data_IF_151204376214
#
_entry.id   IF_151204376214
#
_cell.length_a   1.000
_cell.length_b   1.000
_cell.length_c   1.000
_cell.angle_alpha   90.00
_cell.angle_beta   90.00
_cell.angle_gamma   90.00
#
_symmetry.space_group_name_H-M   'P 1'
#
loop_
_entity.id
_entity.type
_entity.pdbx_description
1 polymer ?
#
# COMPACT_ATOMS: atom_id res chain seq x y z
N UNK A 1 43.36 -6.30 6.93
CA UNK A 1 45.00 -6.22 7.49
C UNK A 1 46.28 -6.70 8.80
N UNK A 2 45.58 -6.98 9.71
CA UNK A 2 46.35 -7.73 10.54
C UNK A 2 47.40 -8.76 9.98
N UNK A 3 46.93 -9.64 9.07
CA UNK A 3 47.56 -10.75 8.70
C UNK A 3 48.99 -10.16 7.45
N UNK A 4 48.17 -9.36 6.76
CA UNK A 4 49.77 -8.67 5.65
C UNK A 4 51.19 -8.35 6.34
N UNK A 5 50.67 -6.78 7.84
CA UNK A 5 51.82 -7.03 8.97
C UNK A 5 52.55 -7.89 9.34
N UNK A 6 51.86 -9.37 9.82
CA UNK A 6 52.48 -10.42 9.77
C UNK A 6 53.53 -10.96 9.10
N UNK A 7 52.60 -11.00 7.75
CA UNK A 7 53.38 -11.74 6.63
C UNK A 7 54.60 -11.08 6.26
N UNK A 8 54.39 -9.35 6.04
CA UNK A 8 55.54 -8.46 6.05
C UNK A 8 57.10 -9.02 6.71
N UNK A 9 56.49 -8.93 8.41
CA UNK A 9 57.24 -9.23 9.76
C UNK A 9 58.12 -10.56 9.28
N UNK A 10 57.03 -11.65 8.54
CA UNK A 10 57.91 -12.91 8.63
C UNK A 10 58.55 -12.97 7.22
N UNK A 11 58.62 -12.33 6.47
CA UNK A 11 59.03 -11.96 5.44
C UNK A 11 60.80 -11.19 5.23
N UNK A 12 60.24 -9.93 6.40
CA UNK A 12 61.78 -9.35 7.00
C UNK A 12 62.55 -10.33 8.04
N UNK A 13 62.37 -11.16 8.67
CA UNK A 13 62.53 -12.17 9.48
C UNK A 13 63.58 -13.68 8.76
N UNK A 14 62.77 -14.02 7.45
CA UNK A 14 63.38 -14.56 6.43
C UNK A 14 64.80 -14.32 6.18
N UNK A 15 64.28 -13.37 5.66
CA UNK A 15 65.71 -11.79 5.36
C UNK A 15 67.29 -11.87 6.09
N UNK A 16 66.70 -11.54 7.32
CA UNK A 16 67.48 -11.83 9.06
C UNK A 16 68.66 -12.89 8.73
N UNK A 17 67.56 -14.42 8.43
CA UNK A 17 68.33 -15.58 8.98
C UNK A 17 68.76 -16.01 7.98
N UNK A 18 68.64 -15.44 6.46
CA UNK A 18 69.09 -16.10 4.86
C UNK A 18 68.73 -17.34 4.50
N UNK A 19 67.30 -17.53 4.97
CA UNK A 19 66.71 -18.52 4.10
C UNK A 19 65.88 -18.05 2.50
N UNK A 20 66.47 -18.49 1.62
CA UNK A 20 66.06 -18.50 0.05
C UNK A 20 64.36 -18.84 0.14
N UNK A 21 64.45 -20.02 0.76
CA UNK A 21 63.36 -20.95 0.99
C UNK A 21 62.39 -20.40 1.51
N UNK A 22 62.22 -19.21 2.81
CA UNK A 22 61.35 -18.84 3.48
C UNK A 22 60.26 -17.61 2.44
N UNK A 23 61.77 -17.04 2.02
CA UNK A 23 61.62 -15.52 1.21
C UNK A 23 60.58 -16.23 -0.07
N UNK A 24 60.80 -17.24 -0.58
CA UNK A 24 60.08 -17.43 -1.83
C UNK A 24 58.52 -18.24 -1.89
N UNK A 25 58.84 -18.60 -0.37
CA UNK A 25 57.26 -19.34 0.17
C UNK A 25 56.23 -18.36 0.36
N UNK A 26 57.34 -17.17 1.21
CA UNK A 26 56.38 -15.54 1.16
C UNK A 26 56.17 -14.69 0.06
N UNK A 27 57.27 -14.76 -0.97
CA UNK A 27 56.52 -13.90 -2.25
C UNK A 27 55.56 -14.45 -3.09
N UNK A 28 55.79 -15.97 -2.90
CA UNK A 28 54.72 -17.00 -3.93
C UNK A 28 53.46 -16.02 -3.26
N UNK A 29 53.11 -16.37 -1.46
CA UNK A 29 52.19 -16.14 -0.94
C UNK A 29 51.39 -14.96 -0.96
N UNK A 30 52.31 -13.86 -1.38
CA UNK A 30 51.75 -12.32 -1.13
C UNK A 30 51.36 -11.95 -2.77
N UNK A 31 52.03 -12.31 -3.85
CA UNK A 31 51.68 -12.87 -4.58
C UNK A 31 50.52 -13.01 -5.43
N UNK A 32 49.83 -14.22 -4.48
CA UNK A 32 49.01 -14.97 -4.73
C UNK A 32 47.47 -14.23 -4.08
N UNK A 33 48.36 -13.94 -3.24
CA UNK A 33 47.15 -12.86 -2.50
C UNK A 33 46.66 -11.47 -2.98
N UNK A 34 47.64 -10.85 -3.50
CA UNK A 34 47.60 -9.39 -4.47
C UNK A 34 47.10 -10.02 -5.73
N UNK A 35 47.23 -11.02 -6.72
CA UNK A 35 46.52 -12.15 -7.63
C UNK A 35 44.89 -12.20 -7.61
N UNK A 36 44.65 -12.81 -6.16
CA UNK A 36 43.49 -13.07 -5.71
C UNK A 36 42.41 -11.81 -5.82
N UNK A 37 43.27 -11.13 -5.28
CA UNK A 37 42.93 -9.46 -4.56
C UNK A 37 41.99 -9.07 -6.15
N UNK A 38 42.82 -8.85 -6.85
CA UNK A 38 42.94 -8.23 -7.61
C UNK A 38 41.79 -8.92 -8.90
N UNK A 39 41.90 -10.46 -8.93
CA UNK A 39 41.55 -10.88 -10.03
C UNK A 39 39.58 -10.87 -8.97
N UNK A 40 39.23 -10.89 -7.95
CA UNK A 40 37.74 -11.14 -7.34
C UNK A 40 37.26 -9.66 -7.48
N UNK A 41 38.07 -8.55 -7.80
CA UNK A 41 37.44 -7.33 -7.53
C UNK A 41 37.43 -7.29 -8.96
N UNK A 42 38.29 -7.55 -9.53
CA UNK A 42 37.83 -7.45 -11.40
C UNK A 42 36.72 -8.04 -12.11
N UNK A 43 36.79 -9.49 -11.24
CA UNK A 43 35.18 -10.06 -11.95
C UNK A 43 34.03 -9.94 -11.26
N UNK A 44 34.51 -8.97 -10.09
CA UNK A 44 32.70 -8.26 -9.18
C UNK A 44 32.94 -6.87 -10.02
N UNK A 45 33.86 -6.49 -10.58
CA UNK A 45 33.42 -5.18 -11.29
C UNK A 45 32.79 -5.68 -12.72
N UNK A 46 33.23 -6.11 -13.80
CA UNK A 46 32.39 -6.61 -14.82
C UNK A 46 31.19 -7.85 -14.93
N UNK A 47 30.67 -7.31 -13.88
CA UNK A 47 29.54 -8.38 -14.17
C UNK A 47 28.16 -7.36 -14.04
N UNK A 48 27.02 -7.14 -14.75
CA UNK A 48 26.01 -6.54 -15.02
C UNK A 48 25.24 -7.58 -14.75
N UNK A 49 23.93 -7.16 -14.18
CA UNK A 49 22.82 -7.83 -13.62
C UNK A 49 21.63 -6.97 -14.55
N UNK A 50 20.61 -7.68 -14.96
CA UNK A 50 19.18 -6.87 -15.61
C UNK A 50 18.11 -7.59 -14.79
N UNK A 51 17.27 -6.98 -14.25
CA UNK A 51 15.43 -7.29 -13.84
C UNK A 51 14.78 -6.98 -15.05
N UNK A 52 13.79 -8.02 -15.66
CA UNK A 52 12.20 -8.03 -16.07
C UNK A 52 11.45 -8.34 -15.76
N UNK A 53 10.22 -8.13 -15.38
CA UNK A 53 9.22 -8.36 -14.17
C UNK A 53 8.01 -8.18 -15.23
N UNK A 54 7.57 -9.38 -15.51
CA UNK A 54 6.09 -9.52 -16.18
C UNK A 54 5.09 -9.14 -16.43
N UNK A 55 5.02 -8.59 -14.78
CA UNK A 55 3.95 -7.28 -14.85
C UNK A 55 4.16 -6.77 -13.02
N UNK A 56 3.72 -5.39 -13.19
CA UNK A 56 4.18 -4.52 -11.58
C UNK A 56 2.82 -4.28 -11.32
N UNK A 57 2.05 -4.52 -11.32
CA UNK A 57 0.58 -4.48 -11.00
C UNK A 57 -0.05 -5.52 -11.71
N UNK A 58 -0.84 -6.28 -10.26
CA UNK A 58 -1.02 -7.73 -10.14
C UNK A 58 -2.48 -7.43 -9.32
N UNK A 59 -2.97 -8.32 -9.79
CA UNK A 59 -4.42 -9.09 -9.06
C UNK A 59 -3.93 -9.94 -7.42
N UNK A 60 -5.04 -10.18 -6.74
CA UNK A 60 -4.87 -11.48 -5.80
C UNK A 60 -5.02 -12.79 -6.70
N UNK A 61 -4.30 -13.81 -6.48
CA UNK A 61 -3.98 -14.79 -7.08
C UNK A 61 -3.12 -14.58 -8.95
N UNK A 62 -2.56 -14.09 -9.05
CA UNK A 62 -1.80 -13.89 -10.24
C UNK A 62 -0.78 -14.80 -9.98
N UNK A 63 0.29 -14.61 -11.10
CA UNK A 63 1.02 -15.26 -10.99
C UNK A 63 2.24 -14.44 -11.57
N UNK A 64 3.17 -14.01 -11.12
CA UNK A 64 4.33 -12.49 -11.50
C UNK A 64 5.84 -13.84 -11.96
N UNK A 65 5.88 -13.34 -13.11
CA UNK A 65 7.65 -14.10 -13.20
C UNK A 65 8.66 -12.64 -13.57
N UNK A 66 9.85 -13.07 -12.45
CA UNK A 66 10.77 -12.82 -12.67
C UNK A 66 11.70 -13.57 -13.72
N UNK A 67 12.41 -12.55 -14.01
CA UNK A 67 13.88 -13.00 -15.26
C UNK A 67 14.55 -12.01 -14.87
N UNK A 68 15.81 -13.02 -14.77
CA UNK A 68 17.08 -12.13 -13.97
C UNK A 68 17.78 -12.61 -15.46
N UNK A 69 18.63 -11.30 -16.12
CA UNK A 69 19.72 -11.84 -16.85
C UNK A 69 20.95 -11.25 -16.40
N UNK A 70 21.97 -12.38 -16.08
CA UNK A 70 22.99 -11.88 -15.92
C UNK A 70 24.10 -12.27 -16.78
N UNK A 71 24.81 -10.89 -16.99
CA UNK A 71 26.03 -11.31 -17.94
C UNK A 71 27.27 -10.62 -17.35
N UNK A 72 28.41 -11.30 -18.20
CA UNK A 72 29.58 -11.16 -17.79
C UNK A 72 30.79 -10.00 -18.67
N UNK A 73 30.72 -8.88 -18.49
CA UNK A 73 31.28 -7.98 -19.83
C UNK A 73 32.58 -8.34 -19.48
N UNK A 74 33.16 -8.67 -18.80
CA UNK A 74 35.07 -8.96 -19.02
C UNK A 74 35.38 -10.31 -19.79
N UNK A 75 36.72 -9.71 -19.93
CA UNK A 75 37.36 -10.53 -20.91
C UNK A 75 37.82 -12.23 -20.07
N UNK A 76 37.81 -12.42 -18.85
CA UNK A 76 37.95 -13.38 -18.22
C UNK A 76 36.86 -13.71 -17.43
N UNK A 77 36.76 -15.25 -17.65
CA UNK A 77 35.42 -15.88 -17.18
C UNK A 77 35.71 -16.08 -15.49
N UNK A 78 34.25 -15.71 -15.16
CA UNK A 78 34.32 -15.67 -13.54
C UNK A 78 33.60 -17.47 -13.22
N UNK A 79 34.48 -17.99 -12.43
CA UNK A 79 34.30 -19.29 -12.04
C UNK A 79 33.14 -19.78 -11.50
N UNK A 80 32.25 -18.50 -10.13
CA UNK A 80 31.38 -18.74 -9.70
C UNK A 80 30.57 -17.63 -9.21
N UNK A 81 29.60 -17.86 -9.57
CA UNK A 81 28.52 -16.40 -8.65
C UNK A 81 26.94 -16.92 -8.65
N UNK A 82 26.90 -16.75 -7.19
CA UNK A 82 25.61 -16.91 -6.33
C UNK A 82 25.25 -15.68 -6.85
N UNK A 83 24.01 -16.02 -7.13
CA UNK A 83 22.51 -14.88 -7.55
C UNK A 83 21.77 -14.87 -6.88
N UNK A 84 21.85 -13.88 -5.59
CA UNK A 84 19.93 -13.82 -4.91
C UNK A 84 19.55 -12.77 -5.27
N UNK A 85 18.39 -13.23 -5.74
CA UNK A 85 17.19 -11.62 -5.68
C UNK A 85 16.44 -12.25 -4.28
N UNK A 86 17.09 -10.69 -3.48
CA UNK A 86 16.02 -10.49 -2.20
C UNK A 86 14.65 -9.85 -2.71
N UNK A 87 13.84 -10.58 -1.44
CA UNK A 87 12.47 -10.29 -1.54
C UNK A 87 12.40 -9.43 -0.10
N UNK A 88 10.97 -8.49 0.09
CA UNK A 88 10.90 -7.85 1.30
C UNK A 88 9.96 -9.25 2.36
N UNK A 89 11.24 -9.48 3.76
CA UNK A 89 10.47 -10.27 4.87
C UNK A 89 8.96 -10.02 4.83
N UNK A 90 8.29 -9.06 4.80
CA UNK A 90 6.69 -8.88 4.65
C UNK A 90 6.27 -9.73 3.56
N UNK A 91 6.53 -10.04 2.58
CA UNK A 91 6.01 -11.31 1.39
C UNK A 91 6.23 -12.59 2.29
N UNK A 92 6.81 -12.69 3.29
CA UNK A 92 6.67 -14.40 3.99
C UNK A 92 6.53 -13.84 5.42
N UNK A 93 5.95 -12.83 6.00
CA UNK A 93 5.70 -12.68 7.26
C UNK A 93 4.86 -13.79 7.52
N UNK A 94 3.31 -13.98 6.82
CA UNK A 94 1.88 -14.60 7.26
C UNK A 94 2.47 -16.36 6.72
N UNK A 95 1.22 -16.79 7.46
CA UNK A 95 0.69 -17.93 7.07
C UNK A 95 -0.38 -18.55 6.48
N UNK A 96 -0.96 -18.07 5.04
CA UNK A 96 0.22 -18.85 4.11
C UNK A 96 0.65 -17.04 3.76
N UNK A 97 2.21 -17.24 2.94
CA UNK A 97 2.70 -16.17 2.61
C UNK A 97 2.33 -15.30 1.62
N UNK A 98 2.56 -14.05 1.94
CA UNK A 98 1.71 -13.11 1.01
C UNK A 98 2.36 -13.40 -0.91
N UNK A 99 3.31 -13.36 -0.63
CA UNK A 99 3.87 -13.95 -2.52
C UNK A 99 4.52 -15.06 -1.79
N UNK A 100 3.73 -16.45 -2.67
CA UNK A 100 4.40 -17.92 -2.35
C UNK A 100 5.22 -18.13 -3.73
N UNK A 101 6.01 -18.13 -3.35
CA UNK A 101 7.49 -19.14 -4.21
C UNK A 101 7.22 -20.33 -4.65
N UNK A 102 7.17 -20.01 -5.81
CA UNK A 102 7.25 -21.70 -7.04
C UNK A 102 8.18 -22.38 -7.09
N UNK A 103 9.35 -20.94 -7.32
CA UNK A 103 10.87 -21.62 -7.89
C UNK A 103 11.53 -21.33 -6.78
N UNK A 104 13.06 -21.29 -7.00
CA UNK A 104 14.32 -20.63 -6.55
C UNK A 104 15.09 -19.53 -6.99
N UNK A 105 14.88 -18.61 -6.13
CA UNK A 105 15.43 -17.16 -6.05
C UNK A 105 16.99 -17.37 -6.34
N UNK A 106 17.10 -18.35 -6.03
CA UNK A 106 18.77 -18.22 -5.83
C UNK A 106 19.35 -19.64 -6.98
N UNK A 107 20.66 -19.44 -8.05
CA UNK A 107 21.34 -19.76 -8.58
C UNK A 107 22.44 -19.79 -8.33
N UNK A 108 23.43 -20.58 -8.33
CA UNK A 108 24.55 -20.84 -8.62
C UNK A 108 25.45 -20.53 -10.04
N UNK A 109 26.04 -20.53 -10.70
CA UNK A 109 26.36 -20.80 -12.19
C UNK A 109 27.87 -19.85 -12.28
N UNK A 110 28.24 -20.06 -13.34
CA UNK A 110 29.87 -19.69 -14.17
C UNK A 110 29.09 -19.20 -15.33
N UNK A 111 30.03 -18.15 -15.32
CA UNK A 111 29.54 -17.50 -16.79
C UNK A 111 31.42 -17.25 -17.12
N UNK A 112 31.78 -17.85 -18.92
CA UNK A 112 32.51 -17.24 -19.29
C UNK A 112 32.53 -15.70 -19.71
N UNK A 113 33.73 -15.74 -20.76
CA UNK A 113 33.73 -14.31 -21.26
C UNK A 113 32.90 -13.61 -22.31
N UNK A 114 32.03 -12.49 -21.79
CA UNK A 114 30.97 -12.52 -22.84
C UNK A 114 30.04 -12.89 -22.60
N UNK A 115 29.66 -13.85 -21.59
CA UNK A 115 28.26 -14.24 -21.71
C UNK A 115 27.04 -14.34 -21.11
N UNK A 116 26.09 -14.54 -21.24
CA UNK A 116 24.89 -13.66 -20.18
C UNK A 116 24.17 -15.21 -20.10
N UNK A 117 23.71 -15.60 -18.81
CA UNK A 117 22.57 -16.52 -18.09
C UNK A 117 21.49 -15.90 -17.58
N UNK A 118 20.23 -16.99 -17.63
CA UNK A 118 19.31 -16.15 -17.25
C UNK A 118 19.19 -17.18 -15.56
N UNK A 119 18.12 -16.56 -14.51
CA UNK A 119 17.26 -16.72 -13.81
C UNK A 119 16.36 -16.25 -13.94
N UNK A 120 14.79 -17.60 -14.11
CA UNK A 120 13.66 -16.95 -14.08
C UNK A 120 13.00 -17.84 -12.65
N UNK A 121 12.27 -16.97 -12.01
CA UNK A 121 11.37 -17.69 -10.82
C UNK A 121 9.83 -17.23 -10.83
N UNK A 122 9.12 -17.86 -10.31
CA UNK A 122 7.52 -16.93 -10.91
C UNK A 122 7.23 -17.58 -9.06
N UNK A 123 5.93 -16.56 -8.87
CA UNK A 123 5.51 -16.48 -7.18
C UNK A 123 4.08 -16.16 -7.98
N UNK A 124 3.07 -16.82 -6.74
CA UNK A 124 1.56 -16.50 -6.62
C UNK A 124 1.15 -15.51 -5.63
N UNK A 125 0.44 -14.31 -6.24
CA UNK A 125 0.38 -13.23 -5.38
C UNK A 125 -1.08 -13.72 -4.63
N UNK A 126 -0.85 -14.19 -2.95
CA UNK A 126 -1.72 -14.35 -2.16
C UNK A 126 -2.95 -13.75 -1.68
N UNK A 127 -2.06 -12.04 -1.17
CA UNK A 127 -2.49 -11.23 -0.42
C UNK A 127 -2.23 -9.68 -1.42
N UNK A 128 -3.11 -8.84 -1.29
CA UNK A 128 -2.72 -7.52 -1.17
C UNK A 128 -1.76 -7.04 -0.64
N UNK A 129 -0.76 -5.85 -1.68
CA UNK A 129 0.49 -4.84 -1.23
C UNK A 129 1.22 -4.79 -1.59
N UNK A 130 2.38 -4.11 -0.78
CA UNK A 130 3.60 -2.91 -2.19
C UNK A 130 4.74 -3.80 -1.73
N UNK A 131 4.78 -4.39 -2.51
CA UNK A 131 6.58 -5.31 -2.67
C UNK A 131 7.59 -4.84 -3.41
N UNK A 132 8.97 -4.61 -2.09
CA UNK A 132 10.30 -4.94 -3.02
C UNK A 132 10.23 -6.37 -3.77
N UNK A 133 10.64 -6.28 -5.21
CA UNK A 133 11.43 -7.01 -5.97
C UNK A 133 12.63 -6.29 -6.31
N UNK A 134 13.31 -7.45 -5.61
CA UNK A 134 15.12 -6.81 -5.49
C UNK A 134 15.53 -6.09 -4.50
N UNK A 135 16.87 -5.76 -4.05
CA UNK A 135 17.87 -5.72 -5.43
C UNK A 135 18.08 -7.27 -5.43
N UNK A 136 19.16 -7.44 -6.48
CA UNK A 136 19.80 -8.63 -6.77
C UNK A 136 21.30 -8.30 -6.52
N UNK A 137 21.58 -9.15 -6.02
CA UNK A 137 22.79 -9.68 -4.75
C UNK A 137 23.60 -10.91 -5.63
N UNK A 138 24.61 -10.36 -6.27
CA UNK A 138 25.96 -11.37 -6.76
C UNK A 138 27.03 -11.45 -5.27
N UNK A 139 27.26 -12.65 -5.23
CA UNK A 139 28.36 -13.51 -4.35
C UNK A 139 29.28 -13.74 -5.40
N UNK A 140 30.58 -13.19 -5.53
CA UNK A 140 31.20 -13.40 -6.26
C UNK A 140 33.16 -13.40 -5.24
N UNK A 141 33.72 -14.16 -5.81
CA UNK A 141 35.42 -14.28 -4.92
C UNK A 141 35.80 -15.38 -5.79
N UNK A 142 37.22 -15.04 -5.13
CA UNK A 142 38.50 -16.06 -5.45
C UNK A 142 38.30 -17.68 -5.71
N UNK A 143 39.24 -18.54 -6.24
CA UNK A 143 38.68 -19.87 -5.97
C UNK A 143 39.32 -20.76 -4.96
N UNK A 144 39.80 -20.15 -3.86
CA UNK A 144 40.66 -20.03 -2.77
C UNK A 144 39.35 -19.76 -1.63
N UNK A 145 38.66 -18.92 -1.68
CA UNK A 145 37.62 -18.62 -0.97
C UNK A 145 38.21 -17.09 0.13
N UNK A 146 39.84 -16.82 -0.05
CA UNK A 146 40.40 -15.65 0.60
C UNK A 146 39.50 -14.61 0.20
N UNK A 147 38.93 -14.35 -0.73
CA UNK A 147 38.02 -12.72 -0.86
C UNK A 147 37.17 -12.91 -1.39
N UNK A 148 35.61 -12.95 -0.54
CA UNK A 148 34.43 -13.00 -1.19
C UNK A 148 34.10 -11.31 -1.43
N UNK A 149 33.19 -10.99 -2.55
CA UNK A 149 32.62 -9.75 -3.23
C UNK A 149 31.27 -10.04 -3.03
N UNK A 150 30.48 -9.18 -2.48
CA UNK A 150 28.98 -8.42 -2.63
C UNK A 150 28.75 -7.51 -3.28
N UNK A 151 27.97 -7.42 -4.47
CA UNK A 151 27.66 -6.46 -5.74
C UNK A 151 26.22 -6.23 -5.40
N UNK A 152 25.35 -5.41 -5.72
CA UNK A 152 24.22 -4.92 -5.77
C UNK A 152 24.69 -4.01 -7.11
N UNK A 153 23.40 -5.23 -7.69
CA UNK A 153 23.68 -4.84 -9.42
C UNK A 153 22.20 -4.08 -10.28
N UNK A 154 20.85 -4.88 -9.50
CA UNK A 154 19.97 -4.61 -9.99
C UNK A 154 19.06 -3.58 -8.57
N UNK A 155 18.33 -2.40 -9.36
CA UNK A 155 17.48 -1.71 -8.54
C UNK A 155 15.98 -2.16 -8.20
N UNK A 156 15.60 -2.30 -6.83
CA UNK A 156 14.51 -2.98 -6.71
C UNK A 156 13.38 -2.25 -7.69
N UNK A 157 12.06 -3.12 -7.82
CA UNK A 157 11.29 -3.03 -8.96
C UNK A 157 10.16 -3.19 -7.67
N UNK A 158 9.31 -2.48 -7.83
CA UNK A 158 7.91 -2.25 -7.01
C UNK A 158 6.43 -3.11 -7.59
N UNK A 159 6.32 -4.34 -6.84
CA UNK A 159 5.06 -4.46 -7.14
C UNK A 159 3.89 -4.68 -6.54
N UNK A 160 2.61 -3.83 -7.39
CA UNK A 160 1.45 -3.27 -6.07
C UNK A 160 0.96 -4.72 -6.74
N UNK A 161 -0.17 -5.33 -5.72
CA UNK A 161 -0.90 -6.15 -5.93
C UNK A 161 -2.41 -5.99 -4.96
N UNK A 162 -3.23 -5.64 -6.15
CA UNK A 162 -4.65 -5.20 -5.50
C UNK A 162 -5.50 -5.97 -4.76
N UNK A 163 -6.47 -5.08 -4.37
CA UNK A 163 -7.26 -6.06 -2.90
C UNK A 163 -8.12 -6.58 -4.26
N UNK A 164 -8.92 -7.77 -3.35
CA UNK A 164 -9.82 -8.20 -3.81
C UNK A 164 -11.20 -7.50 -3.87
N UNK A 165 -12.10 -7.16 -4.99
CA UNK A 165 -12.95 -6.42 -5.16
C UNK A 165 -14.10 -7.67 -5.15
N UNK A 166 -15.02 -7.82 -4.32
CA UNK A 166 -16.61 -8.53 -3.59
C UNK A 166 -17.45 -7.51 -4.58
N UNK A 167 -18.57 -8.30 -5.26
CA UNK A 167 -19.82 -7.76 -5.73
C UNK A 167 -20.95 -7.86 -4.24
N UNK A 168 -21.54 -6.33 -3.95
CA UNK A 168 -22.54 -5.95 -3.16
C UNK A 168 -23.33 -6.39 -3.24
N UNK A 169 -24.74 -6.96 -2.95
CA UNK A 169 -25.86 -7.01 -2.85
C UNK A 169 -26.55 -5.54 -2.72
N UNK A 170 -26.96 -4.74 -3.56
CA UNK A 170 -27.46 -3.33 -3.17
C UNK A 170 -26.95 -2.44 -2.72
N UNK A 171 -27.06 -1.74 -2.73
CA UNK A 171 -26.88 -0.30 -2.20
C UNK A 171 -27.94 0.41 -1.22
N UNK A 172 -28.15 0.41 -0.49
CA UNK A 172 -28.78 1.39 0.84
C UNK A 172 -27.89 1.46 1.83
N UNK A 173 -26.78 2.24 1.84
CA UNK A 173 -26.30 3.18 2.80
C UNK A 173 -27.23 4.69 3.39
N UNK A 174 -28.06 4.11 4.30
CA UNK A 174 -29.42 5.16 4.67
C UNK A 174 -29.15 6.61 4.10
N UNK A 175 -29.04 7.33 3.00
CA UNK A 175 -29.36 8.41 2.85
C UNK A 175 -30.34 8.92 3.75
N UNK A 176 -30.14 8.90 4.35
CA UNK A 176 -31.25 9.88 5.76
C UNK A 176 -32.02 11.21 4.94
N UNK A 177 -33.00 11.36 4.09
CA UNK A 177 -33.84 12.34 3.94
C UNK A 177 -35.41 11.29 4.25
N UNK A 178 -35.90 12.34 4.58
CA UNK A 178 -37.43 11.64 5.16
C UNK A 178 -38.47 11.81 4.20
N UNK A 179 -39.08 10.81 4.16
CA UNK A 179 -40.75 10.76 3.40
C UNK A 179 -40.99 11.26 1.52
N UNK A 180 -40.97 10.50 0.88
CA UNK A 180 -41.44 10.50 -0.59
C UNK A 180 -40.62 9.56 -1.49
N UNK A 181 -42.15 8.83 -1.79
CA UNK A 181 -41.91 8.01 -2.97
C UNK A 181 -41.72 8.26 -4.18
N UNK A 182 -40.13 7.97 -4.85
CA UNK A 182 -39.35 7.99 -5.49
C UNK A 182 -38.45 6.78 -6.23
N UNK A 183 -38.97 5.28 -7.04
CA UNK A 183 -38.09 4.96 -8.09
C UNK A 183 -36.91 6.04 -8.73
N UNK A 184 -35.86 5.91 -8.65
CA UNK A 184 -34.91 6.74 -9.21
C UNK A 184 -35.00 6.57 -10.82
N UNK A 185 -34.94 7.21 -11.76
CA UNK A 185 -34.55 7.19 -12.98
C UNK A 185 -34.13 8.65 -13.47
N UNK A 186 -32.77 9.17 -13.67
CA UNK A 186 -32.61 10.65 -14.12
C UNK A 186 -32.40 11.72 -12.70
N UNK A 187 -31.20 12.71 -13.34
CA UNK A 187 -30.74 13.43 -12.46
C UNK A 187 -31.28 15.15 -12.47
N UNK A 188 -32.42 14.85 -12.35
CA UNK A 188 -33.30 16.00 -12.74
C UNK A 188 -34.15 16.91 -11.32
N UNK A 189 -34.04 16.87 -10.75
CA UNK A 189 -34.83 17.52 -9.41
C UNK A 189 -34.20 18.38 -8.40
N UNK A 190 -34.54 19.86 -8.49
CA UNK A 190 -34.28 20.68 -7.40
C UNK A 190 -35.21 20.33 -6.47
N UNK A 191 -34.26 20.56 -4.75
CA UNK A 191 -35.55 20.71 -3.62
C UNK A 191 -36.50 21.72 -3.54
N UNK A 192 -37.68 21.35 -3.87
CA UNK A 192 -38.49 22.67 -3.39
C UNK A 192 -38.62 23.49 -1.97
N UNK A 193 -37.89 22.50 -1.27
CA UNK A 193 -37.68 23.13 0.35
C UNK A 193 -36.47 24.03 0.69
N UNK A 194 -35.45 24.25 -0.46
CA UNK A 194 -34.01 25.09 -0.04
C UNK A 194 -34.22 25.87 -1.55
N UNK A 195 -34.24 27.31 -1.04
CA UNK A 195 -34.51 28.18 -1.79
C UNK A 195 -32.60 28.73 -2.08
N UNK A 196 -32.36 28.56 -2.80
CA UNK A 196 -30.80 29.00 -3.10
C UNK A 196 -30.38 30.47 -3.34
N UNK A 197 -31.48 31.36 -3.79
CA UNK A 197 -31.26 32.83 -3.76
C UNK A 197 -32.88 32.95 -5.29
N UNK A 198 -32.66 34.26 -5.46
CA UNK A 198 -33.72 34.75 -6.89
C UNK A 198 -33.20 35.26 -8.04
N UNK A 199 -33.63 35.03 -8.99
CA UNK A 199 -33.14 35.23 -10.24
C UNK A 199 -34.49 36.09 -11.19
N UNK A 200 -34.15 37.34 -11.36
CA UNK A 200 -35.56 37.76 -12.69
C UNK A 200 -35.98 36.38 -13.92
N UNK A 201 -37.39 36.55 -13.60
CA UNK A 201 -37.87 35.39 -14.29
C UNK A 201 -37.63 35.50 -15.99
N UNK A 202 -37.08 34.79 -16.27
CA UNK A 202 -36.84 34.63 -17.92
C UNK A 202 -38.67 33.68 -18.50
N UNK A 203 -38.91 34.35 -20.01
CA UNK A 203 -40.44 33.78 -19.98
C UNK A 203 -39.65 32.06 -20.42
N UNK A 204 -40.50 31.16 -19.82
CA UNK A 204 -40.09 29.71 -19.80
C UNK A 204 -40.28 29.09 -18.41
N UNK A 205 -39.87 29.96 -17.31
CA UNK A 205 -39.32 29.55 -15.92
C UNK A 205 -41.38 29.20 -15.80
N UNK A 206 -41.82 28.07 -14.78
CA UNK A 206 -43.02 27.81 -14.71
C UNK A 206 -43.31 28.81 -13.11
N UNK A 207 -44.55 28.94 -13.54
CA UNK A 207 -45.19 30.38 -12.79
C UNK A 207 -45.79 29.90 -10.98
N UNK A 208 -45.19 28.79 -10.65
CA UNK A 208 -45.05 28.09 -9.37
C UNK A 208 -43.79 28.36 -8.64
N UNK A 209 -42.99 28.93 -9.51
CA UNK A 209 -41.52 29.17 -9.28
C UNK A 209 -41.38 30.81 -8.59
N UNK A 210 -42.45 31.67 -9.04
CA UNK A 210 -42.06 32.45 -9.13
C UNK A 210 -41.88 33.03 -7.05
N UNK A 211 -41.24 33.67 -6.77
CA UNK A 211 -41.02 34.44 -5.40
C UNK A 211 -41.68 35.65 -5.33
N UNK A 212 -42.85 35.43 -4.87
CA UNK A 212 -43.86 36.31 -4.25
C UNK A 212 -43.50 38.02 -3.94
N UNK A 213 -42.66 37.61 -3.01
CA UNK A 213 -42.19 38.45 -1.88
C UNK A 213 -41.24 39.23 -2.30
N UNK A 214 -40.27 39.06 -3.32
CA UNK A 214 -39.17 39.16 -4.06
C UNK A 214 -40.00 40.25 -4.69
N UNK A 215 -40.81 39.58 -5.79
CA UNK A 215 -41.44 40.29 -6.97
C UNK A 215 -41.95 41.84 -6.64
N UNK A 216 -42.63 41.43 -4.86
CA UNK A 216 -43.80 42.77 -4.88
C UNK A 216 -42.71 44.06 -4.08
N UNK A 217 -41.22 43.78 -3.99
CA UNK A 217 -40.00 44.54 -3.55
C UNK A 217 -39.39 45.21 -4.48
N UNK A 218 -39.26 43.81 -5.90
CA UNK A 218 -38.72 44.72 -7.03
C UNK A 218 -38.98 45.24 -8.03
N UNK A 219 -40.71 45.52 -7.69
CA UNK A 219 -41.33 45.50 -9.17
C UNK A 219 -41.18 44.53 -10.40
N UNK A 220 -40.54 43.79 -10.44
CA UNK A 220 -39.96 42.84 -11.26
C UNK A 220 -40.27 41.56 -10.80
N UNK A 221 -40.91 40.51 -12.12
CA UNK A 221 -40.99 38.98 -11.54
C UNK A 221 -39.27 38.59 -11.37
N UNK A 222 -39.83 37.98 -10.18
CA UNK A 222 -38.65 37.39 -9.75
C UNK A 222 -38.63 35.87 -9.44
N UNK A 223 -38.31 34.74 -10.30
CA UNK A 223 -37.88 33.46 -10.04
C UNK A 223 -36.93 32.81 -9.01
N UNK A 224 -37.84 31.85 -8.12
CA UNK A 224 -36.82 30.96 -6.95
C UNK A 224 -35.88 30.40 -7.67
N UNK A 225 -34.87 30.16 -7.28
CA UNK A 225 -33.57 29.59 -7.32
C UNK A 225 -33.91 28.36 -6.44
N UNK A 226 -33.85 27.32 -6.89
CA UNK A 226 -33.71 26.03 -5.39
C UNK A 226 -32.22 24.99 -5.54
N UNK A 227 -31.94 25.02 -4.62
CA UNK A 227 -30.32 23.91 -4.26
C UNK A 227 -31.05 22.74 -5.06
N UNK A 228 -29.69 22.19 -5.66
CA UNK A 228 -29.92 20.89 -6.45
C UNK A 228 -30.22 19.76 -5.39
N UNK A 229 -30.99 18.73 -5.84
CA UNK A 229 -31.07 17.90 -4.89
C UNK A 229 -29.72 17.35 -4.96
N UNK A 230 -28.86 17.17 -3.81
CA UNK A 230 -27.34 16.72 -3.19
C UNK A 230 -27.30 14.99 -3.89
N UNK A 231 -26.27 15.30 -4.77
CA UNK A 231 -26.01 13.39 -5.47
C UNK A 231 -25.43 13.37 -4.12
N UNK A 232 -25.50 12.21 -3.92
CA UNK A 232 -25.64 10.89 -2.55
C UNK A 232 -24.00 11.17 -2.60
N UNK A 233 -22.84 11.54 -1.95
CA UNK A 233 -21.27 10.72 -1.82
C UNK A 233 -21.25 9.84 -1.38
N UNK A 234 -20.46 9.26 -0.87
CA UNK A 234 -19.81 8.26 -0.05
C UNK A 234 -18.74 8.60 0.34
N UNK A 235 -17.71 9.05 1.92
CA UNK A 235 -16.26 9.23 2.10
C UNK A 235 -16.11 7.82 3.14
N UNK A 236 -15.61 6.61 2.65
CA UNK A 236 -15.03 6.03 3.43
C UNK A 236 -13.99 6.64 4.02
N UNK A 237 -14.20 5.89 5.88
CA UNK A 237 -12.94 6.94 6.93
C UNK A 237 -12.67 5.09 7.10
N UNK A 238 -11.64 4.84 6.60
CA UNK A 238 -10.94 3.14 6.83
C UNK A 238 -9.95 3.37 8.10
N UNK A 239 -10.10 2.72 9.54
CA UNK A 239 -9.12 2.67 10.56
C UNK A 239 -8.15 1.65 10.07
N UNK A 240 -6.59 2.07 10.37
CA UNK A 240 -6.16 1.38 10.04
C UNK A 240 -4.45 1.40 10.97
N UNK A 241 -5.19 2.14 12.50
CA UNK A 241 -4.63 1.87 13.32
C UNK A 241 -3.75 0.63 14.19
N UNK A 242 -2.48 0.49 14.17
CA UNK A 242 -2.29 -0.80 15.25
C UNK A 242 -3.24 -1.52 16.61
N UNK A 243 -3.36 -0.60 17.13
CA UNK A 243 -4.77 -0.84 18.29
C UNK A 243 -5.95 -1.13 18.02
N UNK A 244 -6.23 -1.19 16.69
CA UNK A 244 -7.59 -1.76 15.94
C UNK A 244 -7.26 -3.45 15.74
N UNK A 245 -5.90 -3.77 15.78
CA UNK A 245 -5.32 -5.11 15.10
C UNK A 245 -5.03 -5.67 16.40
N UNK A 246 -4.17 -5.54 17.03
CA UNK A 246 -3.11 -5.94 17.79
C UNK A 246 -3.77 -7.29 18.47
N UNK A 247 -3.65 -8.63 18.49
CA UNK A 247 -4.12 -9.56 18.65
C UNK A 247 -5.42 -10.01 18.14
N UNK A 248 -5.42 -9.65 16.99
CA UNK A 248 -7.21 -9.79 16.20
C UNK A 248 -6.83 -10.76 14.99
N UNK A 249 -6.58 -11.84 14.59
CA UNK A 249 -6.18 -12.55 13.48
C UNK A 249 -5.60 -12.21 12.69
N UNK A 250 -4.98 -11.08 12.91
CA UNK A 250 -4.06 -10.63 11.81
C UNK A 250 -3.34 -11.56 10.37
N UNK A 251 -3.14 -11.59 9.05
CA UNK A 251 -3.81 -10.04 8.62
C UNK A 251 -5.19 -10.34 8.05
N UNK A 252 -6.08 -11.92 8.50
CA UNK A 252 -7.56 -11.45 8.37
C UNK A 252 -8.14 -10.36 8.13
N UNK A 253 -7.89 -9.42 9.62
CA UNK A 253 -9.23 -8.68 9.97
C UNK A 253 -8.87 -7.02 9.23
N UNK A 254 -7.62 -7.17 9.14
CA UNK A 254 -6.76 -5.47 8.06
C UNK A 254 -7.18 -6.14 7.00
N UNK A 255 -7.44 -7.40 5.79
CA UNK A 255 -7.65 -7.55 4.96
C UNK A 255 -8.75 -7.40 4.59
N UNK A 256 -9.84 -7.81 5.55
CA UNK A 256 -11.23 -7.76 5.19
C UNK A 256 -12.14 -6.40 5.27
N UNK A 257 -11.26 -4.94 6.00
CA UNK A 257 -11.11 -4.10 6.50
C UNK A 257 -11.09 -3.32 4.92
N UNK A 258 -10.44 -3.37 4.46
CA UNK A 258 -10.21 -3.42 2.92
C UNK A 258 -10.58 -4.15 1.40
N UNK A 259 -11.16 -5.23 1.52
CA UNK A 259 -12.17 -5.48 1.01
C UNK A 259 -13.21 -5.02 0.99
N UNK A 260 -13.69 -4.42 2.20
CA UNK A 260 -15.20 -4.05 2.23
C UNK A 260 -14.96 -2.69 1.96
N UNK A 261 -13.84 -1.97 2.23
CA UNK A 261 -13.87 -0.16 1.56
C UNK A 261 -13.77 -0.48 0.01
N UNK A 262 -12.74 -1.15 -0.51
CA UNK A 262 -12.67 -1.35 -1.90
C UNK A 262 -14.28 -1.61 -2.95
N UNK A 263 -14.90 -2.63 -2.18
CA UNK A 263 -15.70 -3.11 -2.40
C UNK A 263 -16.82 -2.49 -2.52
N UNK A 264 -16.83 -1.70 -1.40
CA UNK A 264 -18.47 -0.38 -1.35
C UNK A 264 -17.88 0.89 -2.79
N UNK A 265 -16.31 0.66 -2.60
CA UNK A 265 -16.07 2.36 -3.40
C UNK A 265 -16.13 1.77 -5.38
N UNK A 266 -16.17 0.13 -5.25
CA UNK A 266 -16.71 0.17 -6.64
C UNK A 266 -18.20 0.29 -6.97
N UNK A 267 -18.92 -0.43 -6.09
CA UNK A 267 -20.60 -0.54 -5.70
C UNK A 267 -21.11 1.14 -6.33
N UNK A 268 -20.37 2.43 -5.45
CA UNK A 268 -20.64 3.74 -5.58
C UNK A 268 -20.28 4.51 -6.50
N UNK A 269 -19.01 4.13 -7.44
CA UNK A 269 -18.81 4.49 -8.49
C UNK A 269 -19.14 3.88 -9.78
N UNK A 270 -19.54 2.28 -9.88
CA UNK A 270 -20.53 2.15 -10.40
C UNK A 270 -22.37 2.61 -10.40
N UNK A 271 -22.75 2.89 -9.58
CA UNK A 271 -23.68 4.30 -9.68
C UNK A 271 -23.59 5.57 -9.65
N UNK A 272 -22.50 5.97 -10.32
CA UNK A 272 -21.75 7.11 -10.81
C UNK A 272 -21.99 8.33 -9.49
N UNK A 273 -21.80 7.81 -8.34
CA UNK A 273 -22.02 8.80 -7.45
C UNK A 273 -20.39 9.00 -6.83
N UNK A 274 -20.42 10.22 -6.17
CA UNK A 274 -19.13 10.80 -5.54
C UNK A 274 -18.63 9.64 -4.73
N UNK A 275 -17.21 9.79 -4.91
CA UNK A 275 -16.67 8.90 -3.39
C UNK A 275 -15.28 9.42 -3.03
N UNK A 276 -14.65 9.31 -2.02
CA UNK A 276 -13.50 9.41 -1.50
C UNK A 276 -13.20 8.58 -0.12
N UNK A 277 -12.15 8.52 0.25
CA UNK A 277 -11.33 7.78 1.21
C UNK A 277 -10.44 8.87 2.22
N UNK A 278 -10.65 8.02 3.29
CA UNK A 278 -9.61 8.81 4.46
C UNK A 278 -9.24 7.54 5.43
N UNK A 279 -8.03 7.30 5.65
CA UNK A 279 -7.24 6.57 6.22
C UNK A 279 -6.15 7.20 6.89
N UNK A 280 -5.82 6.68 8.20
CA UNK A 280 -5.14 7.00 8.90
C UNK A 280 -3.43 5.75 9.18
N UNK A 281 -4.16 5.01 7.90
CA UNK A 281 -2.69 3.94 7.44
C UNK A 281 -1.84 5.01 6.75
N UNK A 282 -0.67 3.80 6.86
CA UNK A 282 0.48 4.51 6.33
C UNK A 282 0.82 4.04 4.37
N UNK A 283 1.12 4.99 3.35
CA UNK A 283 1.40 4.29 2.48
C UNK A 283 2.72 3.84 2.09
N UNK A 284 3.04 2.31 1.76
CA UNK A 284 3.72 2.04 1.34
C UNK A 284 5.13 2.07 0.92
N UNK A 285 4.40 3.45 -0.36
CA UNK A 285 5.36 3.81 -1.35
C UNK A 285 6.00 5.21 -0.79
N UNK A 286 5.87 5.87 0.43
CA UNK A 286 6.67 6.66 1.38
C UNK A 286 7.42 6.41 1.62
N UNK A 287 7.30 5.06 2.41
CA UNK A 287 8.52 4.37 2.95
C UNK A 287 9.66 3.82 2.10
N UNK A 288 9.13 3.27 0.89
CA UNK A 288 10.31 2.89 0.16
C UNK A 288 10.62 3.98 -0.65
N UNK A 289 10.72 5.05 -0.45
CA UNK A 289 11.26 6.31 -1.27
C UNK A 289 12.73 6.69 -1.20
N UNK A 290 13.44 6.23 -0.33
CA UNK A 290 14.79 6.76 0.17
C UNK A 290 15.98 5.84 -0.02
N UNK A 291 17.14 5.99 -0.83
CA UNK A 291 18.61 5.87 -0.60
C UNK A 291 18.13 4.57 -2.33
N UNK A 292 19.70 5.15 -2.44
CA UNK A 292 20.22 4.43 -4.27
C UNK A 292 21.40 3.34 -3.63
N UNK A 293 21.19 2.38 -5.13
CA UNK A 293 21.61 1.34 -4.32
C UNK A 293 22.83 0.65 -4.94
N UNK A 294 23.65 1.40 -5.45
CA UNK A 294 24.76 1.32 -6.12
C UNK A 294 26.00 1.53 -4.62
N UNK A 295 26.09 0.16 -3.75
CA UNK A 295 27.04 -0.07 -3.35
C UNK A 295 27.54 -1.18 -3.07
N UNK A 296 29.09 -1.21 -3.32
CA UNK A 296 30.08 -2.48 -2.93
C UNK A 296 30.02 -2.43 -1.47
N UNK A 297 29.67 -3.87 -1.22
CA UNK A 297 29.71 -4.29 0.47
C UNK A 297 30.30 -5.36 0.93
N UNK A 298 31.01 -5.32 1.62
CA UNK A 298 32.08 -6.23 2.21
C UNK A 298 31.75 -7.84 2.71
N UNK A 299 30.54 -7.47 3.38
CA UNK A 299 29.70 -8.68 4.07
C UNK A 299 28.66 -9.04 3.62
N UNK A 300 27.89 -10.42 3.67
CA UNK A 300 26.78 -10.81 3.46
C UNK A 300 25.53 -10.35 4.20
N UNK A 301 25.68 -10.00 5.80
CA UNK A 301 25.07 -9.38 6.16
C UNK A 301 24.39 -8.23 6.11
N UNK A 302 25.61 -7.61 5.91
CA UNK A 302 25.46 -6.27 4.88
C UNK A 302 24.57 -5.64 3.55
N UNK A 303 25.00 -6.54 3.18
CA UNK A 303 24.44 -6.80 1.69
C UNK A 303 22.70 -6.94 1.57
N UNK A 304 22.82 -8.09 2.47
CA UNK A 304 21.35 -8.38 2.96
C UNK A 304 20.58 -6.97 3.61
N UNK A 305 21.34 -6.33 4.66
CA UNK A 305 20.92 -5.24 5.09
C UNK A 305 20.75 -4.08 4.30
N UNK A 306 21.90 -3.89 3.51
CA UNK A 306 21.08 -2.66 2.46
C UNK A 306 20.34 -2.57 1.68
N UNK A 307 20.09 -4.22 1.27
CA UNK A 307 18.52 -5.12 0.70
C UNK A 307 17.65 -4.47 1.17
N UNK A 308 17.70 -4.52 2.43
CA UNK A 308 16.52 -4.79 3.24
C UNK A 308 16.28 -3.25 3.81
N UNK A 309 14.94 -2.31 3.96
CA UNK A 309 14.34 -1.27 4.09
C UNK A 309 14.81 -0.82 5.40
N UNK A 310 15.43 0.26 5.67
CA UNK A 310 15.14 1.04 7.03
C UNK A 310 13.28 2.03 7.38
N UNK A 311 12.97 1.61 8.67
CA UNK A 311 11.36 1.49 8.79
C UNK A 311 10.84 2.88 8.46
N UNK A 312 11.99 3.14 9.39
CA UNK A 312 11.46 4.78 9.98
C UNK A 312 11.46 5.85 8.50
N UNK A 313 10.31 6.23 8.96
CA UNK A 313 9.57 7.23 8.42
C UNK A 313 8.30 7.95 9.45
N UNK A 314 8.68 8.75 10.27
CA UNK A 314 7.79 9.21 11.28
C UNK A 314 6.54 10.37 10.22
N UNK A 315 6.44 10.85 8.97
CA UNK A 315 5.30 11.32 8.17
C UNK A 315 4.08 10.81 8.93
N UNK A 316 3.49 11.03 10.11
CA UNK A 316 1.85 10.92 10.61
C UNK A 316 1.18 11.88 9.47
N UNK A 317 0.79 11.62 8.55
CA UNK A 317 -0.21 12.61 7.16
C UNK A 317 -0.82 11.52 6.98
N UNK A 318 -2.83 11.55 7.59
CA UNK A 318 -3.72 11.08 7.12
C UNK A 318 -3.81 10.71 5.48
N UNK A 319 -4.07 9.54 5.10
CA UNK A 319 -3.92 9.06 3.39
C UNK A 319 -5.37 9.77 2.87
N UNK A 320 -5.61 10.56 1.96
CA UNK A 320 -6.93 11.46 1.48
C UNK A 320 -6.99 11.32 0.10
N UNK A 321 -7.82 10.57 -0.01
CA UNK A 321 -8.48 10.58 -1.68
C UNK A 321 -10.15 11.84 -1.46
N UNK A 322 -9.72 12.90 -2.10
CA UNK A 322 -11.03 13.42 -2.12
C UNK A 322 -11.83 13.16 -2.55
N UNK A 323 -13.46 13.30 -1.88
CA UNK A 323 -14.64 13.20 -2.63
C UNK A 323 -14.98 13.91 -3.49
N UNK A 324 -15.00 13.11 -4.51
CA UNK A 324 -15.64 13.80 -5.64
C UNK A 324 -16.25 13.08 -7.14
N UNK A 325 -16.55 13.14 -7.92
CA UNK A 325 -17.25 12.41 -9.03
C UNK A 325 -16.20 12.22 -10.31
N UNK A 326 -15.55 11.20 -10.34
CA UNK A 326 -14.34 11.00 -11.52
C UNK A 326 -14.07 9.62 -11.90
N UNK A 327 -14.04 9.20 -13.01
CA UNK A 327 -13.35 7.59 -12.87
C UNK A 327 -12.00 7.25 -12.51
N UNK A 328 -11.13 8.31 -12.27
CA UNK A 328 -10.16 8.38 -11.51
C UNK A 328 -10.26 8.25 -10.07
N UNK A 329 -11.12 8.41 -9.43
CA UNK A 329 -11.34 8.50 -8.54
C UNK A 329 -11.48 7.43 -7.60
N UNK A 330 -11.31 6.28 -7.96
CA UNK A 330 -11.82 4.90 -8.34
C UNK A 330 -10.16 4.31 -8.12
N UNK A 331 -9.87 4.39 -9.14
CA UNK A 331 -8.47 3.72 -9.19
C UNK A 331 -7.68 4.39 -8.21
N UNK A 332 -7.40 5.61 -8.00
CA UNK A 332 -6.55 6.09 -6.94
C UNK A 332 -7.03 5.91 -5.65
N UNK A 333 -7.96 5.12 -4.99
CA UNK A 333 -8.95 4.56 -3.77
C UNK A 333 -7.96 3.27 -3.70
N UNK A 334 -8.22 2.51 -5.29
CA UNK A 334 -7.83 1.22 -5.64
C UNK A 334 -6.08 1.16 -5.03
N UNK A 335 -5.81 1.99 -5.68
CA UNK A 335 -4.42 1.66 -5.58
C UNK A 335 -3.45 2.28 -3.94
N UNK A 336 -4.30 3.25 -3.58
CA UNK A 336 -3.56 3.87 -1.98
C UNK A 336 -4.15 2.52 -1.15
N UNK A 337 -5.54 1.63 -0.74
CA UNK A 337 -5.65 0.71 -0.44
C UNK A 337 -5.05 -0.37 -0.78
N UNK A 338 -4.36 -0.63 -1.88
CA UNK A 338 -3.79 -1.78 -2.09
C UNK A 338 -1.93 -1.51 -1.43
N UNK A 339 -1.75 -0.02 -1.13
CA UNK A 339 -0.44 0.44 -0.57
C UNK A 339 -0.64 0.21 0.48
N UNK A 340 -1.82 0.66 1.81
CA UNK A 340 -1.73 1.18 2.99
C UNK A 340 -1.68 0.00 3.77
N UNK A 341 -0.47 0.53 4.77
CA UNK A 341 -0.33 -0.68 5.67
C UNK A 341 -0.53 0.16 7.55
N UNK A 342 -0.35 -0.86 7.95
CA UNK A 342 -1.16 -0.48 9.39
C UNK A 342 -0.18 0.79 10.11
N UNK A 343 -0.52 1.45 10.46
CA UNK A 343 0.39 2.18 11.42
C UNK A 343 0.01 2.70 12.90
N UNK A 344 1.34 2.96 13.40
CA UNK A 344 0.90 3.86 15.03
C UNK A 344 0.83 5.15 14.87
N UNK A 345 0.41 5.63 14.07
CA UNK A 345 0.33 7.45 13.48
C UNK A 345 -1.06 7.87 14.41
N UNK A 346 -1.81 8.31 13.70
CA UNK A 346 -3.29 9.07 14.18
C UNK A 346 -4.13 8.35 14.42
N UNK A 347 -4.42 8.26 15.85
CA UNK A 347 -5.81 7.61 16.04
C UNK A 347 -6.98 7.86 14.93
N UNK A 348 -7.88 7.59 14.79
CA UNK A 348 -9.12 7.36 14.45
C UNK A 348 -9.47 9.06 14.75
N UNK A 349 -10.36 9.26 16.21
CA UNK A 349 -10.54 10.16 16.82
C UNK A 349 -9.84 11.65 16.01
N UNK A 350 -8.51 11.50 15.97
CA UNK A 350 -7.24 12.80 15.20
C UNK A 350 -7.59 12.24 13.70
N UNK A 351 -7.46 11.58 13.57
CA UNK A 351 -7.96 11.21 11.90
C UNK A 351 -9.31 12.43 11.07
N UNK A 352 -10.71 11.27 11.99
CA UNK A 352 -11.68 12.71 11.82
C UNK A 352 -11.48 14.46 12.64
N UNK A 353 -10.89 14.57 13.23
CA UNK A 353 -10.65 15.98 13.83
C UNK A 353 -9.84 16.18 12.39
N UNK A 354 -8.94 16.19 11.94
CA UNK A 354 -7.73 17.02 10.89
C UNK A 354 -8.67 16.64 9.76
N UNK A 355 -9.51 15.86 9.39
CA UNK A 355 -10.09 15.49 8.26
C UNK A 355 -11.21 16.35 7.96
N UNK A 356 -11.55 16.66 9.09
CA UNK A 356 -13.16 17.23 8.95
C UNK A 356 -12.96 17.98 7.66
N UNK A 357 -12.56 19.15 7.87
CA UNK A 357 -13.27 20.28 6.84
C UNK A 357 -12.50 19.28 5.58
N UNK A 358 -12.47 18.66 5.08
CA UNK A 358 -12.04 18.18 3.47
C UNK A 358 -12.77 17.30 3.70
N UNK A 359 -14.40 16.84 4.29
CA UNK A 359 -14.83 15.92 3.70
C UNK A 359 -16.30 16.84 3.29
N UNK A 360 -16.97 16.93 1.99
CA UNK A 360 -17.94 17.55 1.83
C UNK A 360 -19.32 17.19 2.80
N UNK A 361 -19.99 18.22 2.87
CA UNK A 361 -21.24 18.57 3.86
C UNK A 361 -22.30 17.36 2.94
N UNK A 362 -22.83 17.19 1.69
CA UNK A 362 -23.62 16.07 1.32
C UNK A 362 -22.87 14.67 1.05
N UNK A 363 -21.96 14.36 1.69
CA UNK A 363 -21.40 13.09 1.35
C UNK A 363 -21.75 12.63 2.72
N UNK A 364 -22.31 11.24 3.26
CA UNK A 364 -22.46 10.07 3.55
C UNK A 364 -20.91 9.59 4.25
N UNK A 365 -20.66 9.50 5.51
CA UNK A 365 -18.93 9.14 6.11
C UNK A 365 -19.46 7.76 6.03
N UNK A 366 -18.94 6.98 5.90
CA UNK A 366 -18.85 5.77 6.29
C UNK A 366 -17.70 5.10 7.37
N UNK A 367 -17.62 4.78 8.27
CA UNK A 367 -16.83 4.51 9.07
C UNK A 367 -16.26 3.19 9.17
N UNK A 368 -14.98 3.05 8.80
CA UNK A 368 -14.52 1.38 9.17
C UNK A 368 -14.01 1.31 10.05
N UNK A 369 -14.16 0.60 11.25
CA UNK A 369 -13.44 0.56 12.60
C UNK A 369 -13.80 -1.02 12.94
N UNK A 370 -12.46 -1.28 14.11
CA UNK A 370 -12.11 -2.63 14.53
C UNK A 370 -12.05 -2.46 15.82
N UNK A 371 -12.37 -1.34 16.54
CA UNK A 371 -12.39 -1.28 18.14
C UNK A 371 -13.02 -0.09 18.65
N UNK A 372 -13.77 -0.30 19.52
CA UNK A 372 -14.25 0.87 20.50
C UNK A 372 -13.09 1.57 20.78
N UNK A 373 -13.33 3.06 20.97
CA UNK A 373 -12.71 3.64 21.96
C UNK A 373 -13.64 4.90 21.75
N UNK A 374 -13.59 5.53 23.84
CA UNK A 374 -14.68 6.66 23.70
C UNK A 374 -14.46 7.70 23.29
N UNK A 375 -12.81 8.19 22.66
CA UNK A 375 -13.14 8.89 21.44
C UNK A 375 -13.59 8.99 20.27
N UNK A 376 -13.20 7.88 19.69
CA UNK A 376 -13.84 7.46 18.29
C UNK A 376 -15.76 7.39 18.27
N UNK A 377 -16.19 6.90 19.21
CA UNK A 377 -17.61 7.05 19.20
C UNK A 377 -18.00 8.54 19.53
N UNK A 378 -17.28 9.64 20.60
CA UNK A 378 -17.31 11.07 20.64
C UNK A 378 -16.80 12.16 19.66
N UNK A 379 -16.05 11.58 18.59
CA UNK A 379 -15.59 12.03 17.36
C UNK A 379 -16.68 11.54 16.34
N UNK A 380 -17.23 10.39 16.02
CA UNK A 380 -18.65 9.77 15.01
C UNK A 380 -19.66 10.92 15.69
N UNK A 381 -20.22 10.95 17.15
CA UNK A 381 -20.86 11.66 17.31
C UNK A 381 -20.78 12.87 16.92
N UNK A 382 -19.84 13.87 17.24
CA UNK A 382 -19.83 15.25 16.62
C UNK A 382 -19.80 15.83 15.47
N UNK A 383 -19.74 14.08 14.49
CA UNK A 383 -19.76 14.18 12.59
C UNK A 383 -21.30 14.23 12.61
N UNK A 384 -22.21 13.52 13.14
CA UNK A 384 -23.40 13.46 12.93
C UNK A 384 -23.86 14.51 14.11
N UNK A 385 -24.14 15.25 14.85
CA UNK A 385 -24.57 16.82 15.17
C UNK A 385 -23.89 17.81 14.92
N UNK A 386 -23.03 17.79 13.74
CA UNK A 386 -22.80 18.72 12.36
C UNK A 386 -23.72 18.81 11.44
N UNK A 387 -24.32 17.78 11.37
CA UNK A 387 -25.04 17.51 10.24
C UNK A 387 -24.26 16.41 9.15
N UNK A 388 -23.53 15.94 9.42
CA UNK A 388 -23.13 14.49 8.41
C UNK A 388 -23.71 13.24 8.65
N UNK A 389 -24.05 12.86 7.25
CA UNK A 389 -24.80 11.00 7.81
C UNK A 389 -23.59 10.72 7.93
N UNK A 390 -24.13 9.65 9.09
CA UNK A 390 -22.55 9.01 9.61
C UNK A 390 -23.41 7.33 9.84
N UNK A 391 -22.64 6.56 9.34
CA UNK A 391 -22.72 4.94 9.53
C UNK A 391 -21.50 4.55 9.92
N UNK A 392 -21.48 3.42 10.27
CA UNK A 392 -20.44 2.43 11.27
C UNK A 392 -20.19 1.00 10.57
N UNK A 393 -19.04 0.73 10.27
CA UNK A 393 -19.12 -0.86 10.03
C UNK A 393 -18.02 -1.36 10.96
N UNK A 394 -18.16 -2.29 11.83
CA UNK A 394 -17.28 -2.94 12.89
C UNK A 394 -16.85 -3.91 12.42
N UNK A 395 -15.94 -3.89 11.90
CA UNK A 395 -14.70 -4.93 11.71
C UNK A 395 -14.25 -5.86 12.98
N UNK A 396 -15.12 -7.11 13.38
CA UNK A 396 -14.68 -7.64 14.49
C UNK A 396 -15.14 -9.06 14.57
N UNK A 397 -14.77 -9.95 14.93
CA UNK A 397 -15.08 -11.52 14.76
C UNK A 397 -16.05 -11.93 15.43
N UNK A 398 -15.95 -11.87 16.86
CA UNK A 398 -17.08 -12.06 17.73
C UNK A 398 -18.11 -10.96 18.21
N UNK A 399 -19.32 -11.64 18.08
CA UNK A 399 -20.57 -11.21 17.93
C UNK A 399 -21.12 -10.50 19.50
N UNK A 400 -19.99 -10.76 20.35
CA UNK A 400 -20.08 -10.26 22.02
C UNK A 400 -19.69 -9.14 22.07
N UNK A 401 -18.24 -8.86 20.89
CA UNK A 401 -17.45 -7.81 20.85
C UNK A 401 -17.93 -6.88 20.04
N UNK A 402 -19.35 -7.00 18.71
CA UNK A 402 -19.67 -6.27 18.15
C UNK A 402 -20.49 -5.90 18.69
N UNK A 403 -21.69 -6.27 19.42
CA UNK A 403 -22.35 -6.01 20.90
C UNK A 403 -22.30 -4.79 21.73
N UNK A 404 -20.87 -4.63 22.20
CA UNK A 404 -20.20 -3.56 22.90
C UNK A 404 -19.91 -2.26 22.15
N UNK A 405 -19.27 -2.78 21.28
CA UNK A 405 -18.56 -1.44 20.44
C UNK A 405 -20.16 -0.96 19.68
N UNK A 406 -20.64 -1.74 19.17
CA UNK A 406 -22.57 -1.01 18.80
C UNK A 406 -23.36 -0.36 19.54
N UNK A 407 -23.00 -0.81 20.87
CA UNK A 407 -23.67 0.00 21.77
C UNK A 407 -24.33 1.04 21.84
N UNK A 408 -23.09 1.67 21.81
CA UNK A 408 -22.91 3.26 22.18
C UNK A 408 -23.37 4.00 20.92
N UNK A 409 -22.99 3.47 19.69
CA UNK A 409 -23.03 4.14 18.52
C UNK A 409 -24.47 3.99 18.14
N UNK A 410 -25.64 3.07 18.28
CA UNK A 410 -26.53 3.33 18.03
C UNK A 410 -27.16 4.16 19.01
N UNK A 411 -27.00 4.23 20.47
CA UNK A 411 -27.40 4.96 21.32
C UNK A 411 -27.27 6.46 20.88
N UNK A 412 -26.07 6.71 19.66
CA UNK A 412 -25.96 8.04 19.54
C UNK A 412 -27.05 8.04 18.08
N UNK A 413 -27.66 7.27 17.53
CA UNK A 413 -28.22 7.26 16.68
C UNK A 413 -27.89 7.25 15.14
N UNK A 414 -26.12 6.31 15.37
CA UNK A 414 -25.51 5.71 14.36
C UNK A 414 -25.85 4.68 14.00
N UNK A 415 -26.27 4.24 12.85
CA UNK A 415 -26.39 2.95 11.72
C UNK A 415 -24.89 1.99 11.70
N UNK A 416 -25.13 1.13 12.54
CA UNK A 416 -24.11 -0.02 12.35
C UNK A 416 -23.75 -1.07 11.85
N UNK A 417 -22.92 -1.87 11.46
CA UNK A 417 -23.09 -2.94 10.41
C UNK A 417 -22.03 -3.74 11.13
N UNK A 418 -22.28 -5.35 10.96
CA UNK A 418 -20.99 -6.46 11.71
C UNK A 418 -20.36 -6.93 10.31
N UNK A 419 -18.98 -6.43 10.35
CA UNK A 419 -18.08 -7.01 9.77
C UNK A 419 -17.51 -8.22 9.83
N UNK A 420 -17.93 -9.39 9.75
CA UNK A 420 -17.66 -10.81 10.28
C UNK A 420 -16.83 -11.45 9.29
N UNK A 421 -17.04 -11.62 7.88
CA UNK A 421 -16.45 -12.44 7.22
C UNK A 421 -16.61 -11.85 5.78
N UNK A 422 -15.98 -12.34 4.39
CA UNK A 422 -15.83 -12.45 3.38
C UNK A 422 -17.73 -12.14 2.84
N UNK A 423 -18.64 -13.08 3.39
CA UNK A 423 -20.08 -12.69 2.97
C UNK A 423 -20.48 -12.17 3.82
N UNK A 424 -20.27 -11.64 4.71
CA UNK A 424 -20.32 -10.03 5.43
C UNK A 424 -20.95 -8.98 4.89
N UNK A 425 -19.60 -8.76 3.87
CA UNK A 425 -19.40 -7.44 2.99
C UNK A 425 -20.50 -7.80 1.63
N UNK A 426 -20.33 -8.39 1.37
CA UNK A 426 -21.96 -9.07 0.29
C UNK A 426 -23.12 -8.48 0.69
N UNK A 427 -23.44 -8.73 1.62
CA UNK A 427 -25.01 -8.01 2.54
C UNK A 427 -24.91 -6.97 3.36
N UNK A 428 -23.55 -6.19 3.45
CA UNK A 428 -23.84 -5.10 4.54
C UNK A 428 -24.55 -3.45 3.97
N UNK A 429 -25.21 -3.57 2.43
CA UNK A 429 -25.89 -2.70 2.44
C UNK A 429 -27.33 -2.89 2.06
N UNK A 430 -27.53 -4.37 2.41
CA UNK A 430 -29.09 -5.20 2.10
C UNK A 430 -29.40 -4.56 3.79
N UNK A 431 -30.99 -3.89 3.34
CA UNK A 431 -31.22 -3.26 4.89
C UNK A 431 -31.60 -4.41 5.68
N UNK A 432 -31.45 -4.46 6.89
CA UNK A 432 -31.65 -5.96 7.89
C UNK A 432 -32.43 -5.41 8.13
N UNK A 433 -34.06 -5.66 7.56
CA UNK A 433 -35.29 -5.52 8.29
C UNK A 433 -35.27 -6.98 9.43
N UNK A 434 -34.71 -5.96 10.17
CA UNK A 434 -34.65 -7.04 11.37
C UNK A 434 -36.38 -7.08 11.73
N UNK A 435 -36.95 -8.40 11.90
CA UNK A 435 -38.22 -8.81 12.22
C UNK A 435 -38.63 -9.10 13.78
#
# INVERSE_FOLDING_TARGET
MKWLIGALLILGFSFAIGSDLLAYAMYSLLTLIAVSRWLSKNWAAQLSATRQCSQLKAEINDHVGIELELTNRGKLPVPWILLEDILSKKAFQHTPPSLELQSSRIKLTMLRASQSKKLQYHFKCNRRGFYQLGPTVLETGDLFGLHRRFQVRTEPQYLTVFPKIVSIDGYDLSSRRPIGEIKMTHRLFEDPTRIAGVRSYQEGDPLNRIHWRATARTGKLQSKIYESSTVAGLTIVLDFHENGFYGQHEPMRSELAVTAAISIANTVQQLGQQIGLLTNGRDAADRMRQQGWDVELDDREQARQAGTMINENDRLRPLHVPTQRSSEQFYRIQEILARVEISDGLDFAHLLLEAQSRVPRDATILAIISKENIPTTIALENMARQGFAVSAMINVYEHEQYAQISGPLIAAGIETYHLRDEDSVVHVCRRQILR
#
